data_IF_798217362802
#
_entry.id   IF_798217362802
#
_cell.length_a   1.000
_cell.length_b   1.000
_cell.length_c   1.000
_cell.angle_alpha   90.00
_cell.angle_beta   90.00
_cell.angle_gamma   90.00
#
_symmetry.space_group_name_H-M   'P 1'
#
loop_
_entity.id
_entity.type
_entity.pdbx_description
1 polymer ?
#
# COMPACT_ATOMS: atom_id res chain seq x y z
N UNK A 1 -16.32 -15.43 4.69
CA UNK A 1 -15.59 -13.79 5.27
C UNK A 1 -14.34 -13.55 4.74
N UNK A 2 -13.97 -12.69 4.25
CA UNK A 2 -12.75 -12.80 3.79
C UNK A 2 -11.59 -11.94 4.58
N UNK A 3 -10.86 -12.54 5.50
CA UNK A 3 -9.93 -11.88 6.02
C UNK A 3 -8.96 -11.40 5.21
N UNK A 4 -8.90 -10.50 5.18
CA UNK A 4 -8.41 -9.09 4.14
C UNK A 4 -7.13 -9.33 5.39
N UNK A 5 -6.34 -10.22 5.57
CA UNK A 5 -4.91 -9.70 6.42
C UNK A 5 -4.22 -8.06 5.22
N UNK A 6 -4.32 -7.12 6.42
CA UNK A 6 -3.23 -6.54 5.84
C UNK A 6 -1.94 -7.13 5.32
N UNK A 7 -1.41 -6.32 4.05
CA UNK A 7 -0.23 -6.77 3.26
C UNK A 7 0.53 -5.88 4.08
N UNK A 8 2.16 -6.73 4.21
CA UNK A 8 2.90 -5.90 5.01
C UNK A 8 3.60 -5.20 3.09
N UNK A 9 4.68 -4.33 3.53
CA UNK A 9 5.48 -3.10 2.70
C UNK A 9 5.93 -4.12 1.76
N UNK A 10 6.74 -5.55 2.57
CA UNK A 10 7.26 -6.38 1.81
C UNK A 10 6.92 -7.36 0.72
N UNK A 11 5.04 -7.84 1.41
CA UNK A 11 4.06 -8.31 0.19
C UNK A 11 4.02 -7.17 -1.16
N UNK A 12 3.44 -5.97 -0.63
CA UNK A 12 3.29 -4.69 -1.71
C UNK A 12 4.13 -4.82 -2.76
N UNK A 13 5.74 -4.67 -2.25
CA UNK A 13 6.95 -4.53 -2.90
C UNK A 13 7.25 -5.86 -4.08
N UNK A 14 7.15 -6.65 -3.25
CA UNK A 14 7.01 -7.92 -4.21
C UNK A 14 5.73 -7.75 -5.63
N UNK A 15 4.64 -7.85 -4.84
CA UNK A 15 3.69 -7.78 -6.10
C UNK A 15 3.95 -6.45 -7.08
N UNK A 16 4.55 -5.47 -6.84
CA UNK A 16 5.00 -4.15 -7.58
C UNK A 16 6.04 -4.59 -8.53
N UNK A 17 6.74 -5.37 -7.98
CA UNK A 17 7.68 -5.97 -8.87
C UNK A 17 7.41 -7.41 -10.33
N UNK A 18 6.37 -7.93 -9.30
CA UNK A 18 6.05 -8.66 -10.14
C UNK A 18 5.00 -8.34 -11.57
N UNK A 19 4.50 -7.04 -10.83
CA UNK A 19 3.81 -6.48 -11.82
C UNK A 19 4.02 -5.64 -12.80
N UNK A 20 5.17 -4.41 -12.55
CA UNK A 20 6.02 -3.91 -13.12
C UNK A 20 7.51 -4.11 -13.26
N UNK A 21 7.85 -3.82 -14.72
CA UNK A 21 9.51 -4.13 -14.81
C UNK A 21 10.02 -3.06 -14.51
N UNK A 22 11.58 -3.38 -14.28
CA UNK A 22 12.24 -1.99 -13.63
C UNK A 22 12.46 -1.25 -15.00
N UNK A 23 11.99 -1.45 -16.20
CA UNK A 23 12.10 -0.78 -17.00
C UNK A 23 10.90 0.17 -17.86
N UNK A 24 9.54 -0.12 -16.81
CA UNK A 24 8.62 0.56 -17.13
C UNK A 24 8.57 1.68 -15.83
N UNK A 25 9.31 1.21 -14.80
CA UNK A 25 8.80 2.34 -13.36
C UNK A 25 10.03 3.62 -13.69
N UNK A 26 10.75 3.90 -13.90
CA UNK A 26 11.66 5.21 -14.52
C UNK A 26 10.38 5.84 -15.51
N UNK A 27 9.75 5.17 -16.59
CA UNK A 27 9.14 5.74 -17.58
C UNK A 27 7.58 6.38 -16.94
N UNK A 28 7.41 5.96 -15.50
CA UNK A 28 6.13 7.21 -15.23
C UNK A 28 6.49 7.52 -13.78
N UNK A 29 6.32 8.24 -13.56
CA UNK A 29 6.65 9.10 -12.04
C UNK A 29 5.83 8.39 -11.17
N UNK A 30 4.36 8.17 -11.33
CA UNK A 30 3.85 7.34 -10.29
C UNK A 30 4.27 5.95 -9.86
N UNK A 31 4.75 5.27 -10.89
CA UNK A 31 5.61 4.12 -10.42
C UNK A 31 7.30 4.59 -9.82
N UNK A 32 7.79 5.20 -10.23
CA UNK A 32 9.15 5.55 -9.53
C UNK A 32 8.47 6.27 -8.15
N UNK A 33 8.10 7.05 -7.68
CA UNK A 33 7.46 7.17 -6.71
C UNK A 33 7.20 6.36 -5.67
N UNK A 34 5.91 5.36 -5.88
CA UNK A 34 5.93 4.21 -5.31
C UNK A 34 7.02 2.91 -5.38
N UNK A 35 7.77 2.88 -6.20
CA UNK A 35 8.90 2.17 -6.16
C UNK A 35 9.90 2.38 -4.46
N UNK A 36 10.08 4.33 -5.24
CA UNK A 36 10.89 4.60 -4.31
C UNK A 36 10.76 4.31 -2.55
N UNK A 37 9.32 4.46 -2.27
CA UNK A 37 8.36 4.73 -1.15
C UNK A 37 8.12 3.14 -0.57
N UNK A 38 8.06 2.37 -1.59
CA UNK A 38 8.38 0.85 -1.28
C UNK A 38 9.57 0.33 -0.67
N UNK A 39 10.68 0.33 -1.56
CA UNK A 39 11.87 0.30 -1.24
C UNK A 39 12.84 0.78 0.18
N UNK A 40 12.36 2.09 0.73
CA UNK A 40 12.84 2.94 1.07
C UNK A 40 12.01 2.11 2.80
N UNK A 41 10.87 1.75 2.74
CA UNK A 41 10.36 0.82 3.57
C UNK A 41 10.66 -0.55 4.05
N UNK A 42 10.91 -1.36 2.32
CA UNK A 42 11.21 -2.46 2.88
C UNK A 42 12.42 -2.68 3.33
N UNK A 43 13.54 -1.67 3.19
CA UNK A 43 15.05 -1.54 4.15
C UNK A 43 14.64 -1.06 5.33
N UNK A 44 13.46 -1.01 6.04
CA UNK A 44 13.08 -0.53 7.42
C UNK A 44 12.52 -1.33 8.16
N UNK A 45 13.07 -2.53 8.95
CA UNK A 45 12.27 -3.44 9.40
C UNK A 45 12.17 -4.65 8.24
N UNK A 46 12.52 -4.95 7.23
CA UNK A 46 12.98 -5.44 6.24
C UNK A 46 11.94 -5.84 5.49
N UNK A 47 10.78 -4.61 6.01
CA UNK A 47 9.59 -4.72 5.20
C UNK A 47 8.30 -5.95 5.65
N UNK A 48 8.84 -6.07 7.27
CA UNK A 48 7.75 -7.42 7.58
C UNK A 48 6.81 -6.41 8.51
N UNK A 49 6.50 -5.47 8.31
CA UNK A 49 5.32 -4.56 8.87
C UNK A 49 4.37 -4.34 7.81
N UNK A 50 3.37 -3.57 8.59
CA UNK A 50 1.89 -3.22 7.63
C UNK A 50 2.22 -1.35 7.72
N UNK A 51 2.61 -1.28 6.66
CA UNK A 51 2.71 0.54 6.48
C UNK A 51 1.12 1.39 6.04
N UNK A 52 0.92 1.97 6.57
CA UNK A 52 -0.21 2.77 6.06
C UNK A 52 0.36 4.27 5.70
N UNK A 53 0.68 3.96 4.33
CA UNK A 53 1.03 5.74 3.76
C UNK A 53 0.32 6.58 3.65
N UNK A 54 0.56 8.16 3.23
CA UNK A 54 -0.27 8.91 2.93
C UNK A 54 -1.08 8.96 2.16
N UNK A 55 -1.85 9.91 2.05
CA UNK A 55 -3.41 9.67 0.70
C UNK A 55 -2.86 9.58 -0.64
N UNK A 56 -1.94 9.86 -0.77
CA UNK A 56 -1.34 9.80 -2.32
C UNK A 56 -0.58 8.82 -2.50
N UNK A 57 0.04 8.26 -1.92
CA UNK A 57 0.76 6.92 -2.03
C UNK A 57 -0.54 5.45 -1.45
N UNK A 58 -1.15 5.86 -0.91
CA UNK A 58 -2.07 5.05 -0.91
C UNK A 58 -3.07 4.86 -2.14
N UNK A 59 -3.51 6.27 -2.92
CA UNK A 59 -4.21 5.65 -4.43
C UNK A 59 -3.38 5.54 -5.05
N UNK A 60 -2.09 5.29 -5.17
CA UNK A 60 -1.57 4.87 -6.11
C UNK A 60 -1.09 3.44 -6.19
N UNK A 61 -1.01 2.89 -4.58
CA UNK A 61 -1.10 1.17 -4.26
C UNK A 61 -2.61 0.95 -4.54
N UNK A 62 -3.60 1.17 -4.71
CA UNK A 62 -4.82 1.15 -5.16
C UNK A 62 -4.76 1.02 -6.41
N UNK A 63 -4.16 1.82 -7.34
CA UNK A 63 -4.60 2.58 -8.31
C UNK A 63 -4.33 1.28 -9.17
N UNK A 64 -2.49 0.41 -8.68
CA UNK A 64 -1.65 0.10 -9.25
C UNK A 64 -1.71 -1.42 -9.28
N UNK A 65 -2.02 -1.88 -7.45
CA UNK A 65 -1.96 -2.62 -6.92
C UNK A 65 -3.18 -3.58 -6.63
N UNK A 66 -4.17 -2.56 -6.98
CA UNK A 66 -5.64 -3.19 -6.72
C UNK A 66 -5.69 -3.47 -5.15
N UNK A 67 -4.92 -2.75 -4.06
CA UNK A 67 -5.06 -3.00 -3.13
C UNK A 67 -5.94 -1.89 -2.06
N UNK A 68 -6.91 -2.13 -1.79
CA UNK A 68 -7.82 -1.64 -0.87
C UNK A 68 -6.55 -1.61 0.95
N UNK A 69 -6.64 -0.66 1.28
CA UNK A 69 -6.13 -0.45 2.45
C UNK A 69 -7.43 -0.39 2.82
N UNK A 70 -7.68 -1.68 4.11
CA UNK A 70 -9.10 -1.41 4.72
C UNK A 70 -8.43 -0.19 5.40
N UNK A 71 -9.35 0.90 5.45
CA UNK A 71 -9.49 2.39 6.44
C UNK A 71 -9.90 1.05 7.83
N UNK A 72 -9.07 1.22 8.73
CA UNK A 72 -9.61 1.21 10.17
C UNK A 72 -11.03 2.33 10.25
N UNK A 73 -12.01 1.44 10.16
CA UNK A 73 -13.14 2.60 10.35
C UNK A 73 -12.74 2.49 11.59
N UNK A 74 -12.43 3.81 12.05
CA UNK A 74 -12.81 4.21 13.29
C UNK A 74 -14.02 4.41 13.37
N UNK A 75 -14.51 3.55 13.95
CA UNK A 75 -16.21 3.75 14.55
C UNK A 75 -16.56 4.90 14.79
N UNK A 76 -17.00 5.70 13.61
CA UNK A 76 -17.46 6.62 13.52
C UNK A 76 -18.63 6.32 14.57
N UNK A 77 -18.80 6.19 15.98
CA UNK A 77 -19.63 6.75 16.58
C UNK A 77 -21.04 6.54 16.38
N UNK A 78 -21.17 5.19 16.17
CA UNK A 78 -23.18 4.65 16.41
C UNK A 78 -23.33 5.34 17.66
N UNK A 79 -23.46 6.90 17.91
CA UNK A 79 -24.01 7.80 18.78
C UNK A 79 -25.76 7.34 19.01
N UNK A 80 -26.13 6.30 19.38
CA UNK A 80 -27.70 5.31 19.53
C UNK A 80 -27.41 6.52 19.72
N UNK A 81 -29.06 7.32 19.07
CA UNK A 81 -30.24 7.74 20.22
C UNK A 81 -30.63 9.02 20.75
N UNK A 82 -31.19 9.78 20.83
CA UNK A 82 -32.69 10.29 20.57
C UNK A 82 -33.30 10.95 20.02
#
# INVERSE_FOLDING_TARGET
>A
MMKTTEKTVRQLFDEFKQKYTTDQIPASVELSMLFKHLQYHCSFSNGNYVHVPGPQIQGLIQKHLNYSFKKTKSPAIADRTS
#
